data_IF_642827690859
#
_entry.id   IF_642827690859
#
_cell.length_a   1.000
_cell.length_b   1.000
_cell.length_c   1.000
_cell.angle_alpha   90.00
_cell.angle_beta   90.00
_cell.angle_gamma   90.00
#
_symmetry.space_group_name_H-M   'P 1'
#
loop_
_entity.id
_entity.type
_entity.pdbx_description
1 polymer ?
#
# COMPACT_ATOMS: atom_id res chain seq x y z
N UNK A 1 11.58 -6.63 -0.49
CA UNK A 1 11.55 -5.08 -1.49
C UNK A 1 10.94 -3.75 -0.12
N UNK A 2 12.07 -3.00 0.12
CA UNK A 2 11.72 -2.06 1.06
C UNK A 2 10.57 -1.24 0.63
N UNK A 3 9.62 -0.82 1.38
CA UNK A 3 8.22 -0.35 1.24
C UNK A 3 8.95 1.47 0.31
N UNK A 4 9.84 2.30 1.40
CA UNK A 4 10.46 3.33 0.79
C UNK A 4 11.18 2.98 -0.78
N UNK A 5 11.54 2.18 -1.16
CA UNK A 5 11.93 1.98 -2.32
C UNK A 5 11.36 1.66 -3.76
N UNK A 6 9.97 1.45 -3.43
CA UNK A 6 9.09 1.36 -4.26
C UNK A 6 8.67 2.06 -5.19
N UNK A 7 9.05 2.15 -6.62
CA UNK A 7 9.23 3.09 -7.86
C UNK A 7 7.67 3.14 -8.26
N UNK A 8 7.49 3.90 -9.12
CA UNK A 8 6.06 3.90 -9.96
C UNK A 8 6.13 2.59 -11.15
N UNK A 9 7.50 2.18 -11.49
CA UNK A 9 8.00 1.08 -12.40
C UNK A 9 7.61 -0.16 -12.06
N UNK A 10 7.86 0.02 -10.29
CA UNK A 10 7.30 -1.35 -9.93
C UNK A 10 6.34 -1.46 -9.90
N UNK A 11 5.48 -0.66 -9.08
CA UNK A 11 3.91 -0.93 -8.99
C UNK A 11 3.55 -1.11 -10.34
N UNK A 12 3.69 -0.46 -11.10
CA UNK A 12 3.58 -0.77 -12.67
C UNK A 12 3.80 -2.28 -13.40
N UNK A 13 4.73 -2.52 -13.17
CA UNK A 13 5.11 -4.00 -13.28
C UNK A 13 4.78 -5.01 -12.68
N UNK A 14 4.86 -5.28 -11.32
CA UNK A 14 3.81 -6.11 -10.54
C UNK A 14 2.26 -6.13 -11.12
N UNK A 15 1.87 -4.94 -10.60
CA UNK A 15 0.00 -4.58 -11.30
C UNK A 15 -0.20 -5.03 -12.62
N UNK A 16 0.71 -5.29 -13.74
CA UNK A 16 0.85 -5.34 -15.19
C UNK A 16 -0.53 -4.38 -15.57
N UNK A 17 0.16 -2.89 -15.55
CA UNK A 17 -0.93 -1.80 -15.71
C UNK A 17 -0.66 -1.50 -17.19
N UNK A 18 -1.34 -1.06 -17.99
CA UNK A 18 -0.71 -0.96 -19.27
C UNK A 18 -0.98 0.64 -19.34
N UNK A 19 -0.54 1.33 -20.42
CA UNK A 19 -0.55 2.85 -20.54
C UNK A 19 -1.93 3.11 -20.69
N UNK A 20 -2.66 3.99 -20.33
CA UNK A 20 -4.20 4.75 -20.51
C UNK A 20 -4.76 3.73 -19.36
N UNK A 21 -4.33 3.17 -18.64
CA UNK A 21 -5.18 2.19 -17.55
C UNK A 21 -5.44 3.18 -16.43
N UNK A 22 -4.19 3.73 -16.06
CA UNK A 22 -4.08 4.74 -15.46
C UNK A 22 -3.21 6.36 -15.46
N UNK A 23 -3.52 7.19 -14.48
CA UNK A 23 -3.42 8.64 -14.73
C UNK A 23 -1.78 8.55 -13.38
N UNK A 24 -0.92 8.91 -14.10
CA UNK A 24 0.77 9.08 -13.10
C UNK A 24 -0.17 9.30 -11.74
N UNK A 25 -0.89 10.69 -11.89
CA UNK A 25 -1.28 11.40 -10.84
C UNK A 25 -1.79 10.59 -9.83
N UNK A 26 -2.62 9.56 -10.35
CA UNK A 26 -3.74 8.50 -9.35
C UNK A 26 -2.32 7.43 -8.78
N UNK A 27 -2.05 7.28 -9.94
CA UNK A 27 -0.93 6.24 -9.23
C UNK A 27 0.35 6.79 -8.05
N UNK A 28 0.65 7.85 -8.56
CA UNK A 28 1.63 8.51 -7.25
C UNK A 28 0.62 8.39 -5.64
N UNK A 29 -0.29 9.27 -5.86
CA UNK A 29 -1.60 9.27 -4.70
C UNK A 29 -1.67 8.13 -4.13
N UNK A 30 -1.77 6.80 -5.07
CA UNK A 30 -1.82 5.58 -4.76
C UNK A 30 -1.04 4.97 -3.54
N UNK A 31 0.13 4.93 -4.04
CA UNK A 31 1.25 5.08 -3.69
C UNK A 31 1.60 5.28 -2.37
N UNK A 32 1.53 6.74 -2.54
CA UNK A 32 1.64 7.81 -1.39
C UNK A 32 0.44 6.75 -0.19
N UNK A 33 -0.75 7.21 -0.46
CA UNK A 33 -1.61 6.30 0.34
C UNK A 33 -1.29 5.07 1.17
N UNK A 34 -1.04 4.31 0.04
CA UNK A 34 -0.73 2.69 0.41
C UNK A 34 0.24 2.90 1.59
N UNK A 35 1.85 3.62 1.63
CA UNK A 35 2.70 3.96 2.57
C UNK A 35 1.93 4.64 3.76
N UNK A 36 1.01 5.57 3.72
CA UNK A 36 0.32 5.96 4.73
C UNK A 36 -0.53 5.16 5.73
N UNK A 37 -1.12 3.85 4.70
CA UNK A 37 -1.80 3.30 5.39
C UNK A 37 -1.48 2.12 6.26
N UNK A 38 0.60 1.85 5.66
CA UNK A 38 1.01 0.50 5.94
C UNK A 38 1.38 1.35 7.73
N UNK A 39 1.83 2.12 7.78
CA UNK A 39 2.77 3.15 8.83
C UNK A 39 1.71 3.74 9.76
N UNK A 40 0.76 4.13 9.23
CA UNK A 40 -0.51 3.73 10.23
C UNK A 40 -1.23 2.89 11.29
N UNK A 41 -1.41 2.39 10.58
CA UNK A 41 -2.30 0.61 11.06
C UNK A 41 -1.05 -0.16 11.84
N UNK A 42 0.04 0.04 11.17
CA UNK A 42 1.30 -0.90 12.17
C UNK A 42 1.51 0.09 13.15
N UNK A 43 1.73 1.11 13.00
CA UNK A 43 2.56 2.28 14.02
C UNK A 43 3.55 1.95 13.68
N UNK A 44 4.09 1.30 13.37
CA UNK A 44 5.43 1.23 13.05
C UNK A 44 6.60 2.49 12.24
N UNK A 45 7.55 2.98 12.77
CA UNK A 45 8.26 3.86 11.84
C UNK A 45 8.57 3.76 10.86
N UNK A 46 8.98 4.51 9.87
CA UNK A 46 9.08 4.19 8.44
C UNK A 46 10.80 3.02 8.81
N UNK A 47 11.57 3.11 9.11
CA UNK A 47 12.89 2.39 9.72
C UNK A 47 12.34 1.17 9.25
N UNK A 48 11.10 0.88 10.45
CA UNK A 48 11.25 -0.21 10.98
C UNK A 48 10.15 -1.25 9.79
N UNK A 49 9.52 -0.27 9.26
CA UNK A 49 8.58 -0.85 8.21
C UNK A 49 9.48 -1.49 7.28
N UNK A 50 10.71 -0.76 6.76
CA UNK A 50 11.21 -1.64 5.83
C UNK A 50 11.90 -2.48 5.98
N UNK A 51 12.07 -3.07 7.27
CA UNK A 51 13.04 -4.15 7.93
C UNK A 51 11.78 -5.59 7.42
N UNK A 52 10.82 -5.18 6.96
CA UNK A 52 9.32 -5.75 7.30
C UNK A 52 9.01 -6.75 5.44
N UNK A 53 9.78 -7.82 5.25
CA UNK A 53 9.96 -8.22 4.20
C UNK A 53 8.62 -8.44 3.28
N UNK A 54 7.50 -8.54 3.88
CA UNK A 54 6.08 -8.40 3.25
C UNK A 54 5.55 -7.37 3.08
N UNK A 55 5.62 -6.37 3.40
CA UNK A 55 5.17 -4.83 3.46
C UNK A 55 5.04 -4.42 2.10
N UNK A 56 5.87 -4.87 1.53
CA UNK A 56 5.99 -4.60 0.10
C UNK A 56 4.82 -5.13 -0.61
N UNK A 57 4.02 -6.46 -0.71
CA UNK A 57 3.53 -7.18 -0.92
C UNK A 57 2.08 -6.68 -0.59
N UNK A 58 1.79 -5.86 0.78
CA UNK A 58 0.54 -5.44 1.23
C UNK A 58 0.37 -3.78 0.32
N UNK A 59 1.60 -3.35 0.61
CA UNK A 59 1.94 -2.17 -0.16
C UNK A 59 1.42 -2.27 -1.94
N UNK A 60 1.71 -3.60 -2.47
CA UNK A 60 1.27 -3.45 -4.25
C UNK A 60 -0.61 -4.00 -3.68
N UNK A 61 -0.73 -4.77 -2.98
CA UNK A 61 -2.23 -5.10 -2.99
C UNK A 61 -3.32 -4.04 -2.79
N UNK A 62 -2.74 -2.70 -1.50
CA UNK A 62 -3.59 -1.37 -1.31
C UNK A 62 -3.40 -0.53 -2.83
N UNK A 63 -2.26 -0.55 -2.98
CA UNK A 63 -1.91 0.53 -4.67
C UNK A 63 -3.37 -0.11 -5.63
N UNK A 64 -3.24 -1.45 -6.03
CA UNK A 64 -4.25 -1.91 -6.77
C UNK A 64 -5.33 -1.86 -6.34
N UNK A 65 -5.75 -1.75 -5.42
CA UNK A 65 -7.71 -1.85 -4.77
C UNK A 65 -7.76 0.04 -4.75
N UNK A 66 -6.74 0.69 -4.56
CA UNK A 66 -7.00 2.17 -4.20
C UNK A 66 -7.25 2.08 -6.07
N UNK A 67 -6.70 1.84 -6.71
CA UNK A 67 -6.28 2.33 -8.45
C UNK A 67 -7.88 1.68 -8.67
N UNK A 68 -8.46 0.78 -8.75
CA UNK A 68 -9.72 -0.43 -8.63
C UNK A 68 -10.93 0.53 -8.20
N UNK A 69 -11.15 1.01 -6.92
CA UNK A 69 -11.81 1.44 -6.32
C UNK A 69 -11.99 2.88 -5.69
N UNK A 70 -11.59 3.55 -6.69
CA UNK A 70 -10.28 4.82 -6.02
C UNK A 70 -11.69 6.16 -5.03
N UNK A 71 -12.95 5.78 -5.75
CA UNK A 71 -14.35 6.41 -4.72
C UNK A 71 -14.44 5.93 -3.35
N UNK A 72 -14.12 4.31 -3.39
CA UNK A 72 -14.62 3.38 -2.04
C UNK A 72 -13.71 4.08 -1.20
N UNK A 73 -12.34 4.26 -1.22
CA UNK A 73 -11.12 4.71 0.03
C UNK A 73 -11.46 6.26 0.45
N UNK A 74 -12.18 6.86 -0.21
CA UNK A 74 -12.35 8.24 -0.09
C UNK A 74 -13.78 8.27 1.26
N UNK A 75 -13.09 8.43 2.54
CA UNK A 75 -14.16 8.37 3.56
C UNK A 75 -14.38 7.47 4.20
N UNK A 76 -13.51 5.95 3.71
CA UNK A 76 -14.60 4.95 3.88
C UNK A 76 -13.78 4.17 4.60
N UNK A 77 -13.02 3.47 5.62
CA UNK A 77 -11.78 2.71 6.20
C UNK A 77 -13.36 1.05 5.58
N UNK A 78 -12.39 0.57 4.23
CA UNK A 78 -12.20 -0.19 3.77
C UNK A 78 -11.15 -0.89 3.97
N UNK A 79 -10.94 -2.35 4.43
CA UNK A 79 -10.14 -3.12 4.79
C UNK A 79 -10.20 -4.49 3.49
N UNK A 80 -8.73 -4.74 3.26
CA UNK A 80 -8.50 -5.54 2.56
C UNK A 80 -7.54 -6.84 3.41
N UNK A 81 -9.06 -8.47 3.50
CA UNK A 81 -8.26 -9.18 3.99
C UNK A 81 -6.29 -9.89 3.96
N UNK A 82 -6.23 -9.54 2.47
CA UNK A 82 -4.58 -9.80 2.33
C UNK A 82 -3.68 -8.91 3.32
N UNK A 83 -4.08 -7.35 3.09
CA UNK A 83 -3.47 -6.39 3.98
C UNK A 83 -3.65 -6.23 5.30
N UNK A 84 -4.77 -6.84 5.68
CA UNK A 84 -4.61 -7.21 7.46
C UNK A 84 -3.80 -8.39 7.82
N UNK A 85 -4.06 -9.44 7.23
CA UNK A 85 -3.25 -10.74 7.43
C UNK A 85 -2.05 -10.29 7.69
N UNK A 86 -1.11 -9.82 6.40
CA UNK A 86 0.12 -9.02 6.50
C UNK A 86 0.52 -8.18 8.19
N UNK A 87 -0.32 -6.98 8.06
CA UNK A 87 -0.23 -6.10 8.58
C UNK A 87 -0.35 -6.20 10.48
N UNK A 88 -1.50 -6.91 10.39
CA UNK A 88 -2.13 -7.60 11.51
C UNK A 88 -0.88 -8.21 12.40
N UNK A 89 0.19 -9.31 11.67
CA UNK A 89 1.13 -9.94 12.25
C UNK A 89 2.22 -8.57 13.03
N UNK A 90 2.40 -7.81 12.58
CA UNK A 90 3.45 -6.53 12.86
C UNK A 90 3.03 -5.29 13.31
N UNK A 91 1.73 -5.31 13.66
CA UNK A 91 1.17 -4.30 13.84
C UNK A 91 1.34 -4.23 15.53
N UNK A 92 1.95 -2.77 16.15
CA UNK A 92 2.01 -2.44 17.61
C UNK A 92 0.89 -2.08 18.02
N UNK A 93 0.70 -3.35 19.36
CA UNK A 93 -0.55 -3.10 19.84
C UNK A 93 -0.33 -2.07 21.31
N UNK A 94 -1.01 -0.70 21.04
CA UNK A 94 -0.96 0.14 21.65
C UNK A 94 -2.15 0.22 23.14
N UNK A 95 -2.44 -0.68 23.01
CA UNK A 95 -4.01 -0.50 23.92
C UNK A 95 -3.06 -0.84 25.38
#
# INVERSE_FOLDING_TARGET
MKISEITENDVVNYLKLDEGQYEKKELNAAMMAAEEYILDYTGLPKEEADKKEKFWLAYMVLCQDMLDNRSYYVGKNQTNKVVDSILGMHCINLL
#
